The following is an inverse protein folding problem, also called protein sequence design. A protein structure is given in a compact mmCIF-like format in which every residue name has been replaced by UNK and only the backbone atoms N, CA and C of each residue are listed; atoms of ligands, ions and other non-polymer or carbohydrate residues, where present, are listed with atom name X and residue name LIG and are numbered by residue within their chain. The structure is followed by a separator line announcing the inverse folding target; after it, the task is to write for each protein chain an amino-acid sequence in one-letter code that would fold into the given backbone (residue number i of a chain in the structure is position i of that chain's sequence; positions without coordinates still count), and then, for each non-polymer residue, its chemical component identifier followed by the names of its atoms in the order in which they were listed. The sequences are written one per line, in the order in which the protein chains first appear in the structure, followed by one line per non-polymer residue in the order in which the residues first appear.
data_IF_065059985868
#
_entry.id   IF_065059985868
#
_cell.length_a   1.000
_cell.length_b   1.000
_cell.length_c   1.000
_cell.angle_alpha   90.00
_cell.angle_beta   90.00
_cell.angle_gamma   90.00
#
_symmetry.space_group_name_H-M   'P 1'
#
loop_
_entity.id
_entity.type
_entity.pdbx_description
1 polymer ?
#
# COMPACT_ATOMS: atom_id res chain seq x y z
N UNK A 1 -17.64 -30.37 29.90
CA UNK A 1 -16.29 -30.34 29.46
C UNK A 1 -15.36 -29.24 29.50
N UNK A 2 -14.49 -29.50 30.30
CA UNK A 2 -13.72 -28.08 30.81
C UNK A 2 -12.89 -27.40 29.45
N UNK A 3 -13.12 -26.27 29.59
CA UNK A 3 -12.85 -25.54 28.26
C UNK A 3 -11.12 -25.17 28.80
N UNK A 4 -10.10 -25.40 28.47
CA UNK A 4 -8.86 -24.86 28.76
C UNK A 4 -8.87 -23.00 29.00
N UNK A 5 -8.44 -22.07 30.09
CA UNK A 5 -8.46 -20.93 30.22
C UNK A 5 -6.89 -20.09 28.90
N UNK A 6 -7.45 -19.79 28.03
CA UNK A 6 -6.61 -19.12 27.05
C UNK A 6 -6.56 -17.84 26.86
N UNK A 7 -5.39 -17.08 27.53
CA UNK A 7 -4.73 -16.06 27.71
C UNK A 7 -5.54 -15.25 27.03
N UNK A 8 -6.19 -13.93 27.46
CA UNK A 8 -6.55 -13.09 26.27
C UNK A 8 -5.50 -12.01 25.89
N UNK A 9 -4.40 -11.81 26.71
CA UNK A 9 -3.41 -11.79 25.64
C UNK A 9 -2.84 -12.21 24.81
N UNK A 10 -2.53 -13.44 24.54
CA UNK A 10 -1.76 -14.49 23.61
C UNK A 10 -2.09 -13.81 21.83
N UNK A 11 -1.04 -13.20 21.73
CA UNK A 11 -1.10 -13.16 20.07
C UNK A 11 -1.66 -14.33 19.59
N UNK A 12 -2.98 -14.13 18.82
CA UNK A 12 -3.52 -15.71 17.26
C UNK A 12 -1.78 -15.75 16.69
N UNK A 13 -1.65 -17.17 17.60
CA UNK A 13 -0.04 -17.29 16.75
C UNK A 13 -0.82 -17.31 15.25
N UNK A 14 -0.14 -16.74 14.30
CA UNK A 14 -0.20 -16.46 13.07
C UNK A 14 -0.44 -17.97 12.57
N UNK A 15 -1.18 -18.71 11.77
CA UNK A 15 -1.06 -19.85 10.67
C UNK A 15 0.75 -19.08 9.93
N UNK A 16 1.85 -19.97 10.60
CA UNK A 16 3.51 -19.82 10.24
C UNK A 16 2.70 -20.08 8.69
N UNK A 17 2.96 -19.79 7.71
CA UNK A 17 2.98 -20.03 6.44
C UNK A 17 4.40 -19.52 5.99
N UNK A 18 5.15 -19.97 6.73
CA UNK A 18 7.14 -19.80 6.27
C UNK A 18 7.15 -20.44 4.83
N UNK A 19 7.61 -20.61 4.18
CA UNK A 19 7.96 -21.28 2.99
C UNK A 19 6.69 -21.09 2.13
N UNK A 20 6.64 -19.80 1.51
CA UNK A 20 6.44 -18.98 -0.05
C UNK A 20 8.00 -18.75 -0.57
N UNK A 21 8.72 -18.96 -0.98
CA UNK A 21 9.91 -18.65 -1.80
C UNK A 21 8.82 -17.11 -2.29
N UNK A 22 9.95 -15.79 -2.24
CA UNK A 22 9.80 -15.09 -3.44
C UNK A 22 9.94 -15.63 -4.79
N UNK A 23 8.80 -14.90 -5.42
CA UNK A 23 8.79 -15.84 -7.03
C UNK A 23 7.46 -15.17 -7.70
N UNK A 24 7.66 -14.15 -8.56
CA UNK A 24 7.06 -14.62 -9.93
C UNK A 24 5.81 -15.42 -9.96
N UNK A 25 4.37 -15.40 -9.73
CA UNK A 25 3.53 -16.66 -9.52
C UNK A 25 3.73 -17.56 -10.33
N UNK A 26 4.75 -18.33 -10.29
CA UNK A 26 5.22 -19.14 -11.13
C UNK A 26 5.06 -20.66 -9.83
N UNK A 27 3.98 -21.00 -9.34
CA UNK A 27 3.97 -22.82 -8.92
C UNK A 27 4.80 -23.55 -8.70
N UNK A 28 5.51 -23.67 -7.98
CA UNK A 28 6.17 -25.26 -7.82
C UNK A 28 5.10 -26.55 -7.87
N UNK A 29 5.47 -27.40 -9.03
CA UNK A 29 4.85 -28.63 -8.33
C UNK A 29 5.25 -29.69 -7.29
N UNK A 30 4.92 -30.10 -6.30
CA UNK A 30 5.18 -30.82 -4.69
C UNK A 30 6.05 -32.04 -5.33
N UNK A 31 7.34 -32.17 -5.42
CA UNK A 31 8.16 -32.74 -5.37
C UNK A 31 9.43 -33.45 -3.94
N UNK A 32 8.58 -34.78 -3.08
CA UNK A 32 9.76 -34.76 -2.07
C UNK A 32 10.99 -34.77 -2.24
N UNK A 33 12.31 -33.80 -1.48
CA UNK A 33 13.43 -34.57 -1.07
C UNK A 33 13.87 -33.63 -0.23
N UNK A 34 13.93 -34.43 0.89
CA UNK A 34 14.95 -33.72 1.72
C UNK A 34 16.46 -33.78 1.49
N UNK A 35 17.89 -32.85 2.15
CA UNK A 35 18.78 -32.23 2.41
C UNK A 35 18.75 -30.91 2.77
N UNK A 36 19.30 -30.05 3.38
CA UNK A 36 20.43 -30.59 3.84
C UNK A 36 21.12 -28.84 3.81
N UNK A 37 21.81 -28.45 5.39
CA UNK A 37 23.03 -27.74 5.70
C UNK A 37 22.47 -25.74 5.13
N UNK A 38 23.20 -25.74 6.54
CA UNK A 38 24.24 -24.41 6.96
C UNK A 38 23.52 -23.29 7.13
N UNK A 39 23.79 -22.52 8.53
CA UNK A 39 23.23 -21.51 9.16
C UNK A 39 24.66 -21.07 9.44
N UNK A 40 25.11 -19.85 8.77
CA UNK A 40 26.03 -18.82 8.98
C UNK A 40 25.08 -17.25 9.58
N UNK A 41 24.92 -17.39 10.97
CA UNK A 41 25.13 -16.28 12.14
C UNK A 41 25.14 -15.01 11.67
N UNK A 42 24.41 -14.83 12.81
CA UNK A 42 24.89 -12.99 13.69
C UNK A 42 23.46 -13.34 14.75
N UNK A 43 23.63 -12.03 15.89
CA UNK A 43 23.97 -12.97 17.22
C UNK A 43 22.91 -12.87 17.84
N UNK A 44 22.96 -14.12 19.09
CA UNK A 44 22.28 -14.54 20.02
C UNK A 44 21.79 -13.45 21.28
N UNK A 45 20.45 -13.35 21.84
CA UNK A 45 20.68 -13.11 22.95
C UNK A 45 19.83 -14.37 23.50
N UNK A 46 20.57 -14.75 24.75
CA UNK A 46 20.13 -16.23 25.06
C UNK A 46 19.05 -16.25 25.75
N UNK A 47 18.16 -17.61 25.75
CA UNK A 47 17.49 -18.56 26.62
C UNK A 47 17.05 -19.39 25.93
N UNK A 48 17.79 -20.55 26.50
CA UNK A 48 17.47 -22.15 26.76
C UNK A 48 16.82 -22.75 25.65
N UNK A 49 16.87 -23.85 25.14
CA UNK A 49 16.34 -24.72 24.85
C UNK A 49 15.20 -24.54 23.81
N UNK A 50 15.38 -24.80 22.43
CA UNK A 50 14.03 -25.08 21.21
C UNK A 50 14.85 -25.55 20.18
N UNK A 51 14.62 -27.20 19.88
CA UNK A 51 14.47 -28.02 18.82
C UNK A 51 14.61 -27.03 17.46
N UNK A 52 15.36 -27.23 16.34
CA UNK A 52 15.14 -26.47 15.23
C UNK A 52 14.52 -27.70 14.44
N UNK A 53 12.95 -28.25 14.67
CA UNK A 53 12.16 -28.94 13.31
C UNK A 53 11.57 -28.14 13.18
N UNK A 54 11.80 -28.29 11.37
CA UNK A 54 10.66 -27.54 10.38
C UNK A 54 9.37 -27.55 11.26
N UNK A 55 8.31 -26.39 11.70
CA UNK A 55 7.13 -26.73 12.01
C UNK A 55 5.93 -26.74 10.72
N UNK A 56 5.47 -28.22 11.11
CA UNK A 56 4.73 -28.86 10.68
C UNK A 56 3.55 -27.64 10.00
N UNK A 57 3.06 -27.63 8.87
CA UNK A 57 1.79 -26.63 8.84
C UNK A 57 0.71 -27.20 9.42
N UNK A 58 0.26 -26.13 10.37
CA UNK A 58 -1.10 -26.19 11.36
C UNK A 58 -1.77 -27.42 10.48
N UNK A 59 -3.15 -28.29 10.35
CA UNK A 59 -3.74 -28.47 9.21
C UNK A 59 -5.32 -27.50 9.59
N UNK A 60 -5.55 -27.34 8.78
CA UNK A 60 -6.70 -26.40 8.47
C UNK A 60 -8.08 -26.80 9.06
N UNK A 61 -8.68 -26.54 10.27
CA UNK A 61 -9.63 -26.58 10.92
C UNK A 61 -10.63 -27.51 10.26
N UNK A 62 -11.36 -29.01 11.09
CA UNK A 62 -12.19 -29.22 10.27
C UNK A 62 -13.44 -28.64 10.28
N UNK A 63 -13.88 -27.64 10.79
CA UNK A 63 -15.23 -26.91 10.50
C UNK A 63 -14.74 -26.00 9.61
N UNK A 64 -13.62 -25.53 9.25
CA UNK A 64 -13.52 -24.51 7.72
C UNK A 64 -12.94 -25.97 6.42
N UNK A 65 -11.95 -26.58 6.75
CA UNK A 65 -11.99 -28.25 5.75
C UNK A 65 -13.08 -28.44 4.88
N UNK A 66 -14.26 -29.02 5.64
CA UNK A 66 -15.11 -29.87 5.43
C UNK A 66 -15.89 -28.95 4.11
N UNK A 67 -16.49 -27.54 4.71
CA UNK A 67 -17.19 -26.52 3.73
C UNK A 67 -16.30 -25.89 2.73
N UNK A 68 -15.01 -26.34 2.82
CA UNK A 68 -14.30 -25.90 1.89
C UNK A 68 -14.24 -26.88 0.57
N UNK A 69 -13.65 -28.29 1.13
CA UNK A 69 -14.07 -29.43 -0.04
C UNK A 69 -15.45 -29.31 -0.63
N UNK A 70 -16.60 -28.73 0.06
CA UNK A 70 -18.10 -29.14 -0.37
C UNK A 70 -17.98 -28.41 -0.92
N UNK A 71 -17.40 -26.78 -1.40
CA UNK A 71 -17.25 -25.99 -2.28
C UNK A 71 -16.51 -26.54 -4.00
N UNK A 72 -15.64 -26.65 -3.33
CA UNK A 72 -14.63 -27.65 -4.18
C UNK A 72 -15.60 -28.07 -5.23
N UNK A 73 -16.02 -29.31 -4.86
CA UNK A 73 -16.95 -30.02 -5.66
C UNK A 73 -18.25 -29.65 -6.22
N UNK A 74 -18.79 -28.77 -5.52
CA UNK A 74 -20.30 -27.98 -6.68
C UNK A 74 -19.22 -26.89 -7.52
N UNK A 75 -18.18 -26.44 -7.34
CA UNK A 75 -17.45 -25.39 -7.93
C UNK A 75 -17.13 -26.58 -9.34
N UNK A 76 -17.22 -28.06 -9.32
CA UNK A 76 -16.22 -28.74 -10.26
C UNK A 76 -17.31 -28.93 -11.35
N UNK A 77 -18.59 -29.04 -11.19
CA UNK A 77 -19.50 -29.45 -11.75
C UNK A 77 -20.16 -28.26 -12.72
N UNK A 78 -20.05 -28.25 -14.30
CA UNK A 78 -20.57 -27.52 -14.92
C UNK A 78 -21.16 -27.90 -15.94
N UNK A 79 -22.04 -26.84 -16.44
CA UNK A 79 -23.25 -26.73 -17.74
C UNK A 79 -21.92 -27.07 -19.10
N UNK A 80 -23.42 -27.36 -20.07
CA UNK A 80 -22.83 -27.00 -21.40
C UNK A 80 -21.85 -26.19 -21.68
N UNK A 81 -21.74 -25.07 -21.37
CA UNK A 81 -21.55 -23.70 -21.44
C UNK A 81 -19.90 -23.91 -20.86
N UNK A 82 -19.64 -24.22 -20.13
CA UNK A 82 -18.56 -24.61 -18.88
C UNK A 82 -18.19 -23.60 -18.25
N UNK A 83 -19.72 -22.98 -17.17
CA UNK A 83 -19.80 -22.76 -16.23
C UNK A 83 -20.31 -22.86 -15.23
N UNK A 84 -19.48 -22.65 -14.28
CA UNK A 84 -20.13 -23.59 -12.46
C UNK A 84 -21.41 -23.28 -12.48
N UNK A 85 -22.46 -23.86 -11.32
CA UNK A 85 -23.73 -24.04 -11.45
C UNK A 85 -24.00 -22.16 -10.51
N UNK A 86 -22.93 -21.96 -9.84
CA UNK A 86 -22.96 -20.25 -9.14
C UNK A 86 -22.73 -19.02 -10.29
N UNK A 87 -22.21 -19.63 -11.66
CA UNK A 87 -22.15 -18.33 -11.98
C UNK A 87 -23.09 -18.49 -13.21
N UNK A 88 -23.64 -19.76 -13.21
CA UNK A 88 -24.76 -20.20 -14.79
C UNK A 88 -26.21 -19.70 -13.90
N UNK A 89 -26.63 -20.54 -12.80
CA UNK A 89 -27.82 -20.27 -12.13
C UNK A 89 -27.84 -19.36 -11.16
N UNK A 90 -27.10 -19.06 -10.28
CA UNK A 90 -27.19 -17.62 -9.32
C UNK A 90 -26.37 -16.69 -9.40
N UNK A 91 -26.05 -16.72 -10.84
CA UNK A 91 -25.03 -15.36 -11.40
C UNK A 91 -24.69 -14.28 -10.24
N UNK A 92 -23.61 -14.87 -9.47
CA UNK A 92 -23.08 -14.65 -8.39
C UNK A 92 -21.67 -15.47 -8.31
N UNK A 93 -20.71 -14.14 -7.55
CA UNK A 93 -19.61 -14.99 -7.31
C UNK A 93 -19.51 -15.50 -5.84
N UNK A 94 -20.48 -15.41 -4.86
CA UNK A 94 -20.62 -15.72 -3.48
C UNK A 94 -21.44 -16.57 -3.74
N UNK A 95 -20.76 -17.73 -2.78
CA UNK A 95 -21.64 -19.00 -2.29
C UNK A 95 -22.82 -18.61 -1.22
N UNK A 96 -23.95 -18.92 -1.58
CA UNK A 96 -25.12 -18.86 -0.48
C UNK A 96 -24.63 -18.99 0.24
N UNK A 97 -24.93 -18.45 1.54
CA UNK A 97 -24.64 -18.65 3.11
C UNK A 97 -26.44 -18.99 3.49
N UNK A 98 -26.30 -20.08 4.23
CA UNK A 98 -27.81 -20.10 5.28
C UNK A 98 -27.88 -18.90 6.26
N UNK A 99 -29.01 -18.08 6.68
CA UNK A 99 -29.04 -17.58 7.43
C UNK A 99 -29.03 -18.28 9.09
N UNK A 100 -28.63 -17.04 9.58
CA UNK A 100 -28.25 -17.91 11.11
C UNK A 100 -29.68 -18.83 11.68
N UNK A 101 -30.80 -17.81 11.25
CA UNK A 101 -32.06 -18.66 11.79
C UNK A 101 -32.25 -20.13 11.47
N UNK A 102 -32.18 -20.57 10.37
CA UNK A 102 -32.93 -21.50 9.74
C UNK A 102 -31.19 -22.89 10.17
N UNK A 103 -29.85 -22.03 10.79
CA UNK A 103 -29.04 -22.86 11.35
C UNK A 103 -29.36 -23.40 12.45
N UNK A 104 -30.23 -22.39 13.34
CA UNK A 104 -30.92 -22.98 14.50
C UNK A 104 -31.80 -23.34 14.46
N UNK A 105 -32.33 -23.51 13.70
CA UNK A 105 -33.36 -24.81 13.86
C UNK A 105 -33.36 -26.20 13.63
N UNK A 106 -31.90 -26.32 13.25
CA UNK A 106 -31.82 -27.92 13.75
C UNK A 106 -32.01 -28.32 14.86
N UNK A 107 -32.30 -29.66 15.10
CA UNK A 107 -32.32 -30.23 16.42
C UNK A 107 -30.82 -30.14 17.79
N UNK A 108 -30.20 -30.58 16.94
CA UNK A 108 -28.48 -30.68 17.26
C UNK A 108 -27.48 -29.51 16.99
N UNK A 109 -27.60 -27.94 16.93
CA UNK A 109 -26.87 -27.18 17.05
C UNK A 109 -25.47 -27.64 17.83
N UNK A 110 -24.82 -27.70 17.00
CA UNK A 110 -23.20 -27.70 18.08
C UNK A 110 -22.74 -25.18 17.85
N UNK A 111 -22.05 -25.27 18.31
CA UNK A 111 -21.53 -24.16 17.90
C UNK A 111 -20.66 -23.83 16.95
N UNK A 112 -19.86 -25.06 16.64
CA UNK A 112 -19.12 -25.41 15.18
C UNK A 112 -19.99 -24.66 13.58
N UNK A 113 -21.34 -25.07 14.03
CA UNK A 113 -22.33 -24.94 13.02
C UNK A 113 -22.70 -23.71 12.61
N UNK A 114 -22.38 -22.76 13.58
CA UNK A 114 -22.79 -21.16 13.71
C UNK A 114 -21.40 -20.76 12.89
N UNK A 115 -20.21 -21.35 12.92
CA UNK A 115 -19.14 -20.71 12.41
C UNK A 115 -19.80 -20.30 10.91
N UNK A 116 -20.28 -20.54 10.59
CA UNK A 116 -21.11 -20.58 8.54
C UNK A 116 -20.16 -19.56 7.96
N UNK A 117 -18.83 -20.31 7.20
CA UNK A 117 -17.69 -19.59 6.61
C UNK A 117 -18.24 -18.95 5.20
N UNK A 118 -17.84 -17.79 4.53
CA UNK A 118 -18.16 -17.15 3.65
C UNK A 118 -17.65 -17.41 2.44
N UNK A 119 -17.54 -17.71 1.46
CA UNK A 119 -16.87 -18.31 0.43
C UNK A 119 -16.75 -17.59 -0.87
N UNK A 120 -16.01 -16.99 -1.55
CA UNK A 120 -15.94 -15.99 -3.01
C UNK A 120 -15.10 -17.20 -4.12
N UNK A 121 -16.14 -17.79 -5.18
CA UNK A 121 -15.26 -18.45 -6.02
C UNK A 121 -14.67 -17.61 -7.05
N UNK A 122 -13.31 -17.93 -7.59
CA UNK A 122 -12.49 -16.54 -8.45
C UNK A 122 -12.41 -17.88 -9.52
N UNK A 123 -12.79 -18.14 -10.92
CA UNK A 123 -12.78 -18.80 -12.03
C UNK A 123 -12.97 -17.68 -13.00
N UNK A 124 -11.73 -16.66 -13.62
CA UNK A 124 -11.98 -15.72 -14.42
C UNK A 124 -12.32 -16.57 -16.27
N UNK A 125 -11.29 -17.89 -16.30
CA UNK A 125 -11.25 -18.85 -17.76
C UNK A 125 -12.79 -19.53 -17.81
N UNK A 126 -13.80 -19.49 -16.90
CA UNK A 126 -15.12 -19.52 -16.71
C UNK A 126 -15.55 -18.77 -17.44
N UNK A 127 -15.13 -17.41 -17.47
CA UNK A 127 -16.17 -16.31 -17.90
C UNK A 127 -15.71 -14.79 -18.71
N UNK A 128 -14.36 -15.67 -19.16
CA UNK A 128 -13.35 -14.87 -20.39
C UNK A 128 -13.51 -16.29 -21.40
N UNK A 129 -13.27 -15.72 -22.74
CA UNK A 129 -12.89 -16.51 -23.86
C UNK A 129 -11.54 -17.19 -23.88
N UNK A 130 -10.65 -17.51 -23.08
CA UNK A 130 -9.22 -17.27 -22.77
C UNK A 130 -8.85 -16.33 -22.46
N UNK A 131 -7.52 -16.25 -21.28
CA UNK A 131 -6.54 -15.72 -20.77
C UNK A 131 -5.09 -16.44 -20.85
N UNK A 132 -5.04 -14.99 -21.67
CA UNK A 132 -3.40 -14.71 -22.31
C UNK A 132 -2.46 -15.22 -21.12
N UNK A 133 -0.95 -15.90 -21.52
CA UNK A 133 -0.02 -16.55 -20.44
C UNK A 133 0.52 -15.40 -20.57
N UNK A 134 1.01 -14.44 -19.31
CA UNK A 134 1.32 -13.22 -18.93
C UNK A 134 3.23 -13.21 -19.81
N UNK A 135 4.15 -14.42 -19.95
CA UNK A 135 5.37 -14.28 -20.43
C UNK A 135 5.16 -14.40 -22.43
N UNK A 136 4.11 -15.67 -22.94
CA UNK A 136 4.13 -16.15 -24.00
C UNK A 136 2.49 -15.92 -24.60
N UNK A 137 1.87 -14.99 -24.10
CA UNK A 137 0.81 -14.57 -25.14
C UNK A 137 -0.30 -15.52 -25.06
N UNK A 138 0.24 -17.12 -24.90
CA UNK A 138 -0.95 -18.42 -25.80
C UNK A 138 -1.84 -18.33 -24.34
N UNK A 139 -3.08 -19.09 -25.02
CA UNK A 139 -4.08 -19.24 -23.69
C UNK A 139 -3.72 -19.99 -22.39
N UNK A 140 -3.57 -20.20 -21.41
CA UNK A 140 -3.58 -20.70 -20.32
C UNK A 140 -4.78 -21.71 -20.38
N UNK A 141 -4.09 -23.05 -19.37
CA UNK A 141 -5.64 -23.92 -19.64
C UNK A 141 -5.91 -24.18 -17.78
N UNK A 142 -7.29 -24.66 -17.21
CA UNK A 142 -7.25 -25.04 -16.10
C UNK A 142 -6.45 -26.00 -15.55
N UNK A 143 -5.86 -25.75 -14.64
CA UNK A 143 -5.00 -27.22 -13.97
C UNK A 143 -5.78 -27.74 -12.54
N UNK A 144 -5.73 -26.80 -12.08
CA UNK A 144 -5.95 -27.64 -10.96
C UNK A 144 -6.65 -26.48 -9.62
N UNK A 145 -7.34 -26.81 -8.86
CA UNK A 145 -7.87 -26.26 -7.60
C UNK A 145 -6.66 -25.69 -6.57
N UNK A 146 -6.74 -24.66 -5.95
CA UNK A 146 -6.02 -24.55 -5.10
C UNK A 146 -6.41 -25.12 -3.55
N UNK A 147 -5.31 -25.60 -3.12
CA UNK A 147 -5.22 -26.25 -1.87
C UNK A 147 -6.28 -26.19 -0.96
N UNK A 148 -5.49 -24.63 -0.34
CA UNK A 148 -6.54 -23.98 0.45
C UNK A 148 -6.74 -22.64 0.10
N UNK A 149 -7.67 -22.62 1.05
CA UNK A 149 -8.60 -21.29 0.45
C UNK A 149 -7.76 -19.96 1.74
N UNK A 150 -7.50 -19.01 0.47
CA UNK A 150 -7.00 -17.99 0.67
C UNK A 150 -7.70 -17.00 1.82
N UNK A 151 -7.72 -16.87 3.30
CA UNK A 151 -8.05 -15.80 4.22
C UNK A 151 -8.28 -14.48 3.66
N UNK A 152 -9.63 -13.71 3.49
CA UNK A 152 -9.42 -12.57 3.65
C UNK A 152 -10.67 -11.84 4.15
N UNK A 153 -9.98 -10.52 5.25
CA UNK A 153 -10.40 -9.88 6.05
C UNK A 153 -11.23 -8.65 5.78
N UNK A 154 -12.22 -8.30 5.85
CA UNK A 154 -13.49 -7.57 5.86
C UNK A 154 -13.44 -6.78 7.15
N UNK A 155 -14.64 -5.50 7.22
CA UNK A 155 -14.92 -4.28 8.41
C UNK A 155 -14.86 -5.21 9.59
N UNK A 156 -16.12 -6.01 9.65
CA UNK A 156 -16.15 -7.07 10.67
C UNK A 156 -16.38 -8.06 10.64
N UNK A 157 -15.45 -8.92 9.72
CA UNK A 157 -16.17 -10.46 9.41
C UNK A 157 -15.36 -11.01 8.82
N UNK A 158 -14.62 -12.17 8.30
CA UNK A 158 -13.91 -12.91 7.50
C UNK A 158 -14.53 -13.48 6.15
N UNK A 159 -14.15 -13.71 4.94
CA UNK A 159 -14.19 -14.67 4.17
C UNK A 159 -13.14 -15.42 2.92
N UNK A 160 -13.32 -16.22 2.60
CA UNK A 160 -12.47 -17.02 2.02
C UNK A 160 -12.35 -17.50 0.44
N UNK A 161 -11.64 -17.08 -0.46
CA UNK A 161 -11.16 -17.53 -1.31
C UNK A 161 -11.03 -18.85 -1.78
N UNK A 162 -12.10 -19.03 -3.14
CA UNK A 162 -11.35 -20.48 -3.65
C UNK A 162 -10.81 -19.94 -5.52
N UNK A 163 -10.14 -20.51 -5.26
CA UNK A 163 -9.42 -20.14 -7.24
C UNK A 163 -9.06 -21.20 -7.50
N UNK A 164 -8.20 -21.32 -8.74
CA UNK A 164 -7.94 -21.99 -9.59
C UNK A 164 -6.37 -21.54 -10.21
N UNK A 165 -5.09 -23.51 -10.30
CA UNK A 165 -4.32 -22.57 -11.14
C UNK A 165 -4.44 -22.48 -12.26
N UNK A 166 -3.59 -21.66 -13.04
CA UNK A 166 -3.73 -21.84 -14.71
C UNK A 166 -2.21 -22.33 -15.36
N UNK A 167 -2.14 -23.53 -16.01
CA UNK A 167 -1.05 -23.60 -16.44
C UNK A 167 -0.89 -23.16 -18.01
N UNK A 168 0.75 -22.77 -18.32
CA UNK A 168 0.99 -22.51 -19.80
C UNK A 168 1.80 -23.75 -20.50
N UNK A 169 1.15 -24.38 -21.50
CA UNK A 169 1.60 -25.63 -22.00
C UNK A 169 2.85 -25.20 -22.54
N UNK A 170 3.77 -23.57 -22.85
CA UNK A 170 4.67 -24.04 -23.74
C UNK A 170 5.68 -22.96 -23.28
N UNK A 171 5.23 -22.27 -22.27
CA UNK A 171 6.24 -21.82 -20.94
C UNK A 171 7.24 -23.09 -20.58
N UNK A 172 8.57 -22.60 -20.48
CA UNK A 172 9.31 -23.97 -19.55
C UNK A 172 9.21 -22.38 -18.03
N UNK A 173 9.57 -23.53 -17.09
CA UNK A 173 9.49 -22.95 -15.85
C UNK A 173 10.81 -22.64 -15.06
N UNK A 174 11.96 -21.56 -15.07
CA UNK A 174 13.14 -21.59 -14.69
C UNK A 174 13.64 -22.03 -13.94
N UNK A 175 12.77 -22.78 -13.17
CA UNK A 175 13.51 -23.24 -12.07
C UNK A 175 13.51 -25.40 -12.48
N UNK A 176 12.04 -25.70 -13.26
CA UNK A 176 12.25 -26.92 -13.06
C UNK A 176 12.84 -27.16 -14.55
N UNK A 177 13.31 -26.26 -15.45
CA UNK A 177 13.43 -26.35 -16.34
C UNK A 177 12.46 -27.49 -17.91
N UNK A 178 11.35 -27.58 -17.05
CA UNK A 178 9.86 -28.25 -17.75
C UNK A 178 8.66 -27.41 -18.11
N UNK A 179 8.07 -27.49 -18.78
CA UNK A 179 6.51 -26.79 -19.07
C UNK A 179 5.20 -27.14 -17.91
N UNK A 180 5.95 -26.51 -16.87
CA UNK A 180 5.42 -26.81 -15.53
C UNK A 180 4.98 -25.47 -15.34
N UNK A 181 5.14 -23.93 -16.16
CA UNK A 181 4.51 -23.06 -15.73
C UNK A 181 3.18 -23.13 -15.26
N UNK A 182 2.79 -22.58 -14.10
CA UNK A 182 1.58 -22.05 -13.01
C UNK A 182 1.39 -21.18 -12.98
N UNK A 183 -0.04 -20.59 -12.83
CA UNK A 183 -0.30 -19.09 -12.35
C UNK A 183 -1.60 -19.08 -11.25
N UNK A 184 -1.48 -18.56 -10.37
CA UNK A 184 -3.10 -18.32 -9.43
C UNK A 184 -3.76 -17.57 -10.17
N UNK A 185 -5.27 -17.68 -10.12
CA UNK A 185 -6.14 -16.67 -10.74
C UNK A 185 -6.51 -15.49 -9.87
N UNK A 186 -5.71 -14.73 -8.55
CA UNK A 186 -5.41 -14.06 -8.66
C UNK A 186 -4.09 -13.37 -8.31
N UNK A 187 -3.52 -14.17 -9.31
CA UNK A 187 -1.75 -13.67 -10.17
C UNK A 187 -2.21 -11.79 -10.19
N UNK A 188 -1.58 -11.31 -9.97
CA UNK A 188 -1.71 -9.73 -10.62
C UNK A 188 -1.49 -9.32 -12.28
N UNK A 189 -0.42 -10.25 -12.42
CA UNK A 189 0.09 -10.68 -13.77
C UNK A 189 -1.56 -11.53 -14.85
N UNK A 190 -2.03 -11.67 -13.82
CA UNK A 190 -3.68 -12.63 -15.04
C UNK A 190 -4.57 -11.81 -14.26
N UNK A 191 -4.24 -10.89 -13.32
CA UNK A 191 -5.84 -10.11 -13.31
C UNK A 191 -5.70 -8.84 -13.96
N UNK A 192 -4.35 -8.32 -13.98
CA UNK A 192 -3.98 -7.07 -15.46
C UNK A 192 -4.32 -7.51 -16.71
N UNK A 193 -4.49 -8.78 -17.30
CA UNK A 193 -4.92 -9.26 -18.49
C UNK A 193 -6.21 -9.69 -18.24
N UNK A 194 -7.02 -9.52 -17.95
CA UNK A 194 -8.77 -10.17 -17.54
C UNK A 194 -9.43 -8.64 -18.00
N UNK A 195 -10.41 -8.91 -18.86
CA UNK A 195 -10.67 -7.90 -19.15
C UNK A 195 -11.87 -6.75 -18.11
N UNK A 196 -11.48 -5.74 -18.14
CA UNK A 196 -11.69 -4.47 -17.09
C UNK A 196 -12.87 -4.87 -16.50
N UNK A 197 -14.11 -5.31 -16.64
CA UNK A 197 -15.06 -5.21 -16.30
C UNK A 197 -15.18 -6.16 -15.55
N UNK A 198 -14.67 -7.60 -15.70
CA UNK A 198 -13.94 -8.59 -14.92
C UNK A 198 -12.94 -8.63 -13.63
N UNK A 199 -12.07 -7.94 -14.15
CA UNK A 199 -10.89 -7.66 -13.56
C UNK A 199 -11.78 -6.61 -11.98
N UNK A 200 -12.36 -5.77 -12.19
CA UNK A 200 -13.24 -4.77 -11.27
C UNK A 200 -14.00 -5.36 -9.91
N UNK A 201 -14.58 -6.69 -10.66
CA UNK A 201 -15.63 -7.57 -9.89
C UNK A 201 -14.60 -8.66 -8.88
N UNK A 202 -13.26 -8.27 -8.90
CA UNK A 202 -12.13 -9.07 -8.03
C UNK A 202 -12.24 -8.14 -6.42
N UNK A 203 -12.85 -8.76 -5.12
CA UNK A 203 -13.23 -7.58 -4.45
C UNK A 203 -11.93 -7.74 -3.53
N UNK A 204 -10.58 -8.37 -3.31
CA UNK A 204 -9.55 -8.16 -2.57
C UNK A 204 -8.75 -7.40 -3.18
N UNK A 205 -7.54 -7.10 -2.14
CA UNK A 205 -6.23 -6.42 -2.21
C UNK A 205 -5.42 -7.68 -1.44
N UNK A 206 -4.58 -7.93 -2.24
CA UNK A 206 -3.84 -9.56 -1.70
C UNK A 206 -2.31 -9.00 -0.89
N UNK A 207 -1.96 -9.89 0.46
CA UNK A 207 -0.92 -9.35 0.95
C UNK A 207 -0.68 -11.05 0.81
N UNK A 208 1.14 -11.23 1.46
CA UNK A 208 1.74 -12.59 1.12
C UNK A 208 0.99 -13.77 1.81
N UNK A 209 0.40 -13.33 3.07
CA UNK A 209 -0.13 -14.74 3.58
C UNK A 209 -1.93 -14.81 3.60
N UNK A 210 -2.40 -13.66 3.32
CA UNK A 210 -3.37 -13.16 3.57
C UNK A 210 -4.31 -11.62 2.61
N UNK A 211 -5.46 -11.75 2.68
CA UNK A 211 -5.95 -10.47 1.74
C UNK A 211 -6.80 -9.48 2.80
N UNK A 212 -7.23 -8.42 1.95
CA UNK A 212 -8.20 -7.39 2.40
C UNK A 212 -9.22 -7.50 1.51
N UNK A 213 -10.62 -6.97 1.92
CA UNK A 213 -11.34 -6.49 0.98
C UNK A 213 -11.23 -5.01 0.66
N UNK A 214 -11.93 -4.59 -0.24
CA UNK A 214 -11.61 -3.52 -1.17
C UNK A 214 -12.32 -2.65 -0.26
N UNK A 215 -13.36 -2.83 0.64
CA UNK A 215 -14.33 -1.81 0.99
C UNK A 215 -13.60 -1.49 1.71
N UNK A 216 -13.11 -2.43 3.12
CA UNK A 216 -12.15 -2.26 4.44
C UNK A 216 -10.85 -1.71 3.47
N UNK A 217 -10.24 -1.67 2.54
CA UNK A 217 -9.37 -1.14 2.36
C UNK A 217 -9.04 0.05 1.92
N UNK A 218 -10.22 1.07 1.08
CA UNK A 218 -10.77 1.86 1.16
C UNK A 218 -11.04 2.72 2.21
N UNK A 219 -11.49 1.94 3.29
CA UNK A 219 -12.01 2.69 4.79
C UNK A 219 -10.95 3.29 5.57
N UNK A 220 -9.90 1.86 5.72
CA UNK A 220 -8.51 2.01 5.75
C UNK A 220 -7.43 3.62 5.06
N UNK A 221 -7.32 3.21 3.99
CA UNK A 221 -7.06 4.55 3.11
C UNK A 221 -7.30 6.35 3.68
N UNK A 222 -8.56 6.08 3.93
CA UNK A 222 -9.31 7.27 4.22
C UNK A 222 -9.25 7.57 5.81
N UNK A 223 -8.93 6.57 6.66
CA UNK A 223 -8.33 6.87 8.06
C UNK A 223 -7.09 7.22 8.00
N UNK A 224 -6.27 6.91 7.25
CA UNK A 224 -4.63 7.01 7.10
C UNK A 224 -4.33 8.35 6.36
N UNK A 225 -4.84 8.54 5.29
CA UNK A 225 -5.35 9.89 5.14
C UNK A 225 -5.57 11.24 6.08
N UNK A 226 -6.47 10.74 6.96
CA UNK A 226 -7.06 11.66 7.99
C UNK A 226 -6.59 11.62 9.20
N UNK A 227 -4.87 10.85 9.20
CA UNK A 227 -4.42 11.05 10.40
C UNK A 227 -3.87 9.79 11.30
N UNK A 228 -5.18 9.01 10.82
CA UNK A 228 -4.92 7.97 11.84
C UNK A 228 -4.00 6.74 11.71
N UNK A 229 -3.27 6.28 12.83
CA UNK A 229 -2.09 5.91 12.72
C UNK A 229 -2.47 4.18 12.79
N UNK A 230 -1.69 3.50 11.52
CA UNK A 230 -1.66 1.77 11.38
C UNK A 230 -2.20 0.87 13.12
N UNK A 231 -1.80 1.76 14.10
CA UNK A 231 -2.05 0.52 15.60
C UNK A 231 -3.65 0.82 15.71
N UNK A 232 -3.85 2.46 15.57
CA UNK A 232 -5.71 2.61 16.60
C UNK A 232 -6.41 2.33 15.00
N UNK A 233 -6.13 2.26 13.69
CA UNK A 233 -7.05 1.54 12.58
C UNK A 233 -7.43 -0.10 13.11
N UNK A 234 -6.03 -0.71 13.74
CA UNK A 234 -5.90 -2.22 13.44
C UNK A 234 -6.82 -2.41 15.02
N UNK A 235 -6.70 -1.40 16.17
CA UNK A 235 -7.92 -1.59 17.42
C UNK A 235 -8.73 -1.28 17.41
N UNK A 236 -9.39 -0.51 16.62
CA UNK A 236 -10.78 -0.25 15.92
C UNK A 236 -11.34 -1.20 15.33
N UNK A 237 -10.19 -2.00 14.28
CA UNK A 237 -10.61 -3.13 13.28
C UNK A 237 -11.35 -4.17 14.30
N UNK A 238 -10.16 -4.31 15.64
CA UNK A 238 -10.10 -5.50 16.29
C UNK A 238 -11.99 -5.26 16.75
N UNK A 239 -12.20 -4.37 17.63
CA UNK A 239 -13.52 -3.95 18.28
C UNK A 239 -14.41 -4.34 17.62
N UNK A 240 -14.15 -3.90 15.93
CA UNK A 240 -15.45 -4.50 15.10
C UNK A 240 -15.58 -5.91 15.12
N UNK A 241 -14.67 -6.22 14.96
CA UNK A 241 -14.89 -8.08 14.55
C UNK A 241 -15.44 -8.30 16.07
N UNK A 242 -14.52 -7.96 17.36
CA UNK A 242 -15.35 -8.29 18.50
C UNK A 242 -16.74 -7.99 18.68
N UNK A 243 -17.74 -6.61 18.08
CA UNK A 243 -18.81 -6.28 18.58
C UNK A 243 -19.83 -7.23 17.22
N UNK A 244 -18.92 -7.35 16.00
CA UNK A 244 -19.59 -8.80 15.07
C UNK A 244 -19.92 -10.52 15.71
N UNK A 245 -18.62 -10.52 16.83
CA UNK A 245 -18.49 -11.56 17.28
C UNK A 245 -19.15 -11.72 18.74
N UNK A 246 -19.64 -10.68 19.18
CA UNK A 246 -20.96 -10.37 20.69
C UNK A 246 -22.31 -10.44 19.84
N UNK A 247 -22.84 -9.86 19.39
CA UNK A 247 -23.55 -10.19 18.10
C UNK A 247 -23.74 -11.66 17.87
N UNK A 248 -23.25 -12.25 17.58
CA UNK A 248 -22.96 -13.87 17.24
C UNK A 248 -22.59 -14.78 18.79
N UNK A 249 -22.31 -14.39 19.75
CA UNK A 249 -22.23 -14.57 20.55
C UNK A 249 -23.05 -14.77 21.86
N UNK A 250 -24.34 -13.78 21.55
CA UNK A 250 -25.76 -14.17 21.84
C UNK A 250 -26.36 -15.74 21.17
N UNK A 251 -25.70 -16.28 20.81
CA UNK A 251 -25.87 -17.44 20.15
C UNK A 251 -24.61 -18.58 20.12
N UNK A 252 -23.42 -18.31 21.06
CA UNK A 252 -22.17 -19.09 21.07
C UNK A 252 -21.37 -19.48 19.79
N UNK A 253 -19.79 -19.17 19.70
CA UNK A 253 -18.86 -19.47 19.50
C UNK A 253 -17.58 -18.43 18.73
N UNK A 254 -16.51 -18.86 19.54
CA UNK A 254 -15.37 -17.76 19.38
C UNK A 254 -14.66 -17.85 18.21
N UNK A 255 -14.64 -17.29 17.36
CA UNK A 255 -13.00 -16.82 16.42
C UNK A 255 -13.54 -15.82 15.87
N UNK A 256 -12.19 -14.93 15.26
CA UNK A 256 -12.81 -13.97 14.82
C UNK A 256 -10.77 -13.81 14.80
N UNK A 257 -10.22 -13.03 12.99
CA UNK A 257 -9.16 -12.99 12.93
C UNK A 257 -9.03 -11.07 12.75
N UNK A 258 -7.92 -10.80 13.52
CA UNK A 258 -7.75 -8.70 13.29
C UNK A 258 -6.41 -9.08 12.86
N UNK A 259 -6.50 -8.38 11.57
CA UNK A 259 -5.01 -7.92 11.15
C UNK A 259 -4.53 -6.82 12.20
N UNK A 260 -2.73 -7.26 12.35
CA UNK A 260 -1.86 -6.86 12.78
C UNK A 260 -1.43 -5.60 12.33
N UNK A 261 -0.95 -4.34 13.15
CA UNK A 261 -0.90 -3.16 12.40
C UNK A 261 0.17 -3.15 11.90
N UNK A 262 1.36 -4.31 11.64
CA UNK A 262 2.69 -4.39 10.70
C UNK A 262 1.93 -4.33 9.56
N UNK A 263 0.96 -5.50 9.21
CA UNK A 263 0.39 -5.89 8.38
C UNK A 263 -0.26 -5.08 7.36
N UNK A 264 -1.17 -3.97 7.90
CA UNK A 264 -2.03 -3.06 7.63
C UNK A 264 -0.68 -1.89 6.95
N UNK A 265 0.09 -1.57 7.69
CA UNK A 265 1.05 -0.66 7.02
C UNK A 265 1.80 -1.21 5.75
N UNK A 266 2.43 -2.49 6.20
CA UNK A 266 2.76 -2.89 4.98
C UNK A 266 1.76 -3.22 3.69
N UNK A 267 0.64 -3.28 3.74
CA UNK A 267 -0.65 -3.55 3.06
C UNK A 267 -0.65 -2.28 2.31
N UNK A 268 -0.16 -0.98 3.00
CA UNK A 268 -0.61 0.09 2.45
C UNK A 268 0.65 0.57 1.35
N UNK A 269 1.88 0.60 2.35
CA UNK A 269 3.39 0.63 1.89
C UNK A 269 2.99 0.21 0.58
N UNK A 270 2.92 -1.06 0.21
CA UNK A 270 2.63 -1.72 -1.22
C UNK A 270 1.87 -1.34 -1.76
N UNK A 271 0.74 -0.63 -1.79
CA UNK A 271 -0.12 0.21 -2.34
C UNK A 271 0.26 1.22 -2.76
N UNK A 272 1.00 1.89 -1.94
CA UNK A 272 1.44 3.54 -2.43
C UNK A 272 2.75 3.44 -2.97
N UNK A 273 3.20 2.31 -3.07
CA UNK A 273 4.52 2.00 -4.07
C UNK A 273 3.93 1.34 -5.44
N UNK A 274 3.36 0.48 -5.57
CA UNK A 274 2.19 0.38 -6.79
C UNK A 274 1.96 1.67 -7.52
N UNK A 275 1.57 2.75 -6.94
CA UNK A 275 0.75 4.00 -7.42
C UNK A 275 1.74 4.64 -7.91
N UNK A 276 3.11 4.72 -6.95
CA UNK A 276 4.00 5.78 -7.16
C UNK A 276 3.89 6.74 -8.73
N UNK A 277 4.09 5.89 -9.76
CA UNK A 277 4.03 6.12 -11.16
C UNK A 277 2.32 7.48 -11.24
N UNK A 278 1.68 6.81 -10.78
CA UNK A 278 0.07 7.56 -10.91
C UNK A 278 0.21 9.33 -9.70
N UNK A 279 0.76 8.85 -8.91
CA UNK A 279 1.02 9.85 -8.17
C UNK A 279 2.07 10.85 -8.21
N UNK A 280 3.39 10.51 -8.82
CA UNK A 280 3.73 11.48 -9.48
C UNK A 280 3.54 12.16 -11.02
N UNK A 281 2.54 11.58 -11.95
CA UNK A 281 2.12 11.71 -12.78
C UNK A 281 0.57 12.95 -12.35
N UNK A 282 0.21 12.51 -11.26
CA UNK A 282 -0.79 13.66 -11.22
C UNK A 282 0.63 14.97 -10.73
N UNK A 283 1.28 14.68 -9.64
CA UNK A 283 1.54 15.80 -9.36
C UNK A 283 1.92 16.73 -10.27
N UNK A 284 3.28 15.89 -11.22
CA UNK A 284 3.53 16.75 -12.36
C UNK A 284 2.45 17.53 -13.16
N UNK A 285 1.37 17.07 -13.53
CA UNK A 285 0.11 17.73 -13.91
C UNK A 285 -0.32 19.36 -13.44
N UNK A 286 -0.05 19.49 -11.95
CA UNK A 286 -0.26 20.30 -11.22
C UNK A 286 -0.05 21.76 -12.20
N UNK A 287 -0.46 23.00 -11.52
CA UNK A 287 -0.45 24.27 -12.01
C UNK A 287 0.30 24.67 -10.64
N UNK A 288 1.91 26.07 -11.06
CA UNK A 288 2.75 26.58 -10.03
C UNK A 288 2.81 27.53 -10.41
N UNK A 289 2.16 28.44 -10.90
CA UNK A 289 1.95 29.81 -11.17
C UNK A 289 2.80 30.42 -9.66
N UNK A 290 1.88 30.20 -8.53
CA UNK A 290 2.37 30.53 -7.36
C UNK A 290 2.88 29.74 -6.48
N UNK A 291 4.45 29.70 -6.40
CA UNK A 291 5.08 28.38 -5.20
C UNK A 291 5.43 29.27 -4.03
N UNK A 292 5.07 27.71 -2.98
CA UNK A 292 5.76 28.12 -2.16
C UNK A 292 7.00 26.81 -1.47
N UNK A 293 8.29 27.47 -1.28
CA UNK A 293 9.08 26.39 -0.69
C UNK A 293 9.46 26.21 0.88
N UNK A 294 9.25 24.98 1.63
CA UNK A 294 9.94 25.27 2.60
C UNK A 294 10.35 23.00 3.05
N UNK A 295 11.05 23.68 4.38
CA UNK A 295 12.20 22.73 4.80
C UNK A 295 11.62 21.55 5.50
N UNK A 296 10.81 20.83 5.88
CA UNK A 296 10.05 19.43 6.60
C UNK A 296 11.47 19.05 7.69
N UNK A 297 11.56 19.10 8.64
CA UNK A 297 12.32 18.58 9.80
C UNK A 297 11.52 17.46 10.91
N UNK A 298 9.91 17.60 10.34
CA UNK A 298 9.15 16.53 11.04
C UNK A 298 9.85 15.01 10.39
N UNK A 299 9.49 14.78 9.60
CA UNK A 299 9.25 13.49 8.85
C UNK A 299 11.28 13.25 9.16
N UNK A 300 12.06 13.37 8.85
CA UNK A 300 13.06 13.31 8.71
C UNK A 300 13.82 12.89 10.31
N UNK A 301 13.00 13.05 10.94
CA UNK A 301 13.32 12.14 13.00
C UNK A 301 12.57 11.01 12.84
N UNK A 302 11.95 10.49 11.83
CA UNK A 302 11.21 8.97 12.00
C UNK A 302 12.38 8.40 10.42
N UNK A 303 12.77 9.04 10.11
CA UNK A 303 14.07 7.86 9.45
C UNK A 303 15.12 7.81 10.28
N UNK A 304 15.35 6.20 9.74
CA UNK A 304 16.29 5.13 10.54
C UNK A 304 17.85 5.62 10.54
N UNK A 305 18.50 6.31 11.45
CA UNK A 305 19.87 6.43 11.30
C UNK A 305 20.98 5.52 10.96
N UNK A 306 21.79 5.84 10.03
CA UNK A 306 22.93 4.87 9.91
C UNK A 306 24.12 5.09 9.78
N UNK A 307 25.16 3.97 11.02
CA UNK A 307 25.68 4.28 11.97
C UNK A 307 25.58 5.32 12.97
N UNK A 308 24.68 6.00 13.66
CA UNK A 308 24.31 7.08 14.58
C UNK A 308 24.08 8.36 13.41
N UNK A 309 24.58 8.40 12.81
CA UNK A 309 24.19 9.32 11.28
C UNK A 309 22.94 9.61 10.89
N UNK A 310 22.57 10.74 11.03
CA UNK A 310 21.63 11.47 10.07
C UNK A 310 21.06 11.30 8.43
N UNK A 311 20.52 10.42 7.91
CA UNK A 311 20.93 10.24 6.52
C UNK A 311 20.01 11.62 5.48
N UNK A 312 19.40 12.11 6.20
CA UNK A 312 18.30 13.12 5.80
C UNK A 312 18.14 14.20 6.62
N UNK A 313 18.42 15.18 6.57
CA UNK A 313 18.32 16.64 7.41
C UNK A 313 16.84 17.51 7.35
N UNK A 314 16.56 17.34 6.00
CA UNK A 314 14.81 17.81 5.59
C UNK A 314 14.23 16.99 4.88
N UNK A 315 12.90 17.12 4.62
CA UNK A 315 12.15 16.85 3.53
C UNK A 315 12.25 18.38 2.51
N UNK A 316 12.39 18.84 1.98
CA UNK A 316 11.81 19.77 0.76
C UNK A 316 10.60 19.39 0.91
N UNK A 317 9.28 20.75 0.36
CA UNK A 317 8.31 20.47 -0.08
C UNK A 317 8.03 21.52 -0.77
N UNK A 318 7.66 21.46 -1.90
CA UNK A 318 6.99 22.75 -2.61
C UNK A 318 5.42 22.43 -3.20
N UNK A 319 4.97 24.05 -3.00
CA UNK A 319 3.33 23.69 -2.97
C UNK A 319 2.79 24.89 -3.99
N UNK A 320 1.97 24.60 -4.89
CA UNK A 320 1.44 25.94 -5.89
C UNK A 320 0.49 26.80 -4.43
N UNK A 321 -0.39 27.77 -5.61
CA UNK A 321 -1.49 28.29 -5.14
C UNK A 321 -2.45 27.78 -4.58
N UNK A 322 -2.84 26.60 -4.99
CA UNK A 322 -4.06 25.91 -3.61
C UNK A 322 -3.35 24.83 -2.70
N UNK A 323 -2.55 24.85 -2.02
CA UNK A 323 -1.60 24.11 -1.43
C UNK A 323 -1.15 22.91 -2.00
N UNK A 324 -1.21 22.68 -3.14
CA UNK A 324 -1.09 21.38 -3.69
C UNK A 324 0.20 20.99 -3.78
N UNK A 325 0.69 19.92 -3.47
CA UNK A 325 2.12 19.53 -3.55
C UNK A 325 2.79 18.59 -4.86
N UNK A 326 3.50 20.27 -5.40
CA UNK A 326 4.26 19.73 -6.77
C UNK A 326 5.51 19.41 -7.03
N UNK A 327 6.42 19.76 -5.72
CA UNK A 327 7.93 18.50 -5.43
C UNK A 327 8.24 18.65 -4.17
N UNK A 328 8.45 16.92 -3.90
CA UNK A 328 9.07 16.79 -2.64
C UNK A 328 10.02 15.63 -3.07
N UNK A 329 11.29 16.43 -1.93
CA UNK A 329 12.61 15.79 -2.12
C UNK A 329 13.33 15.50 -0.69
N UNK A 330 13.77 14.26 0.01
CA UNK A 330 14.67 13.79 0.37
C UNK A 330 15.63 14.60 0.22
N UNK A 331 16.58 15.80 1.52
CA UNK A 331 17.67 16.17 1.26
C UNK A 331 18.44 15.76 2.49
N UNK A 332 19.59 15.45 2.05
CA UNK A 332 20.86 15.28 3.55
C UNK A 332 21.44 16.48 3.83
N UNK A 333 21.39 17.70 2.58
CA UNK A 333 21.73 18.75 3.59
C UNK A 333 20.77 19.84 2.96
N UNK A 334 20.99 21.12 3.87
CA UNK A 334 19.87 22.59 3.04
C UNK A 334 20.77 23.10 1.76
N UNK A 335 21.55 22.23 1.37
CA UNK A 335 22.37 22.84 -0.20
C UNK A 335 21.11 22.84 -1.18
N UNK A 336 21.86 24.29 -1.95
CA UNK A 336 21.02 24.09 -3.49
C UNK A 336 20.90 22.76 -4.24
N UNK A 337 21.94 22.61 -4.83
CA UNK A 337 22.76 21.33 -5.37
C UNK A 337 22.21 19.86 -5.28
N UNK A 338 21.31 19.30 -4.21
CA UNK A 338 20.58 18.58 -3.32
C UNK A 338 18.87 19.03 -3.59
N UNK A 339 18.08 19.54 -4.49
CA UNK A 339 17.21 19.57 -4.38
C UNK A 339 17.18 20.79 -6.35
N UNK A 340 18.09 20.97 -6.62
CA UNK A 340 18.07 21.52 -8.19
C UNK A 340 17.50 20.70 -8.87
N UNK A 341 17.60 19.38 -9.20
CA UNK A 341 16.99 18.59 -10.03
C UNK A 341 15.36 18.58 -9.85
N UNK A 342 15.30 18.54 -8.78
CA UNK A 342 13.80 18.39 -8.55
C UNK A 342 13.33 19.65 -8.89
N UNK A 343 13.46 21.10 -8.95
CA UNK A 343 13.12 22.16 -9.44
C UNK A 343 13.11 22.17 -11.45
N UNK A 344 14.49 21.76 -11.69
CA UNK A 344 14.38 21.36 -12.97
C UNK A 344 13.48 20.59 -13.46
N UNK A 345 12.96 19.14 -12.78
CA UNK A 345 12.07 18.31 -13.34
C UNK A 345 10.62 19.42 -13.32
N UNK A 346 10.70 19.96 -12.51
CA UNK A 346 9.31 20.57 -11.79
C UNK A 346 8.82 21.35 -13.26
N UNK A 347 9.96 22.28 -13.64
CA UNK A 347 10.01 23.36 -14.58
C UNK A 347 9.74 23.05 -16.04
N UNK A 348 10.59 21.41 -16.28
CA UNK A 348 10.03 20.60 -17.66
C UNK A 348 8.93 20.05 -17.30
N UNK A 349 8.33 19.62 -16.66
CA UNK A 349 6.73 19.18 -16.20
C UNK A 349 5.39 20.56 -16.45
N UNK A 350 5.98 21.51 -16.30
CA UNK A 350 5.00 22.92 -16.45
C UNK A 350 5.42 23.18 -18.02
N UNK A 351 6.47 22.91 -18.60
CA UNK A 351 6.31 23.07 -19.71
C UNK A 351 5.66 21.72 -20.95
N UNK A 352 6.01 20.74 -20.35
CA UNK A 352 5.13 19.73 -21.14
C UNK A 352 4.01 19.79 -21.07
N UNK A 353 3.03 19.91 -20.12
CA UNK A 353 1.50 19.94 -19.62
C UNK A 353 1.33 21.32 -20.01
N UNK A 354 1.75 22.43 -20.16
CA UNK A 354 1.40 23.61 -21.15
C UNK A 354 1.15 24.71 -20.13
N UNK A 355 1.30 24.52 -18.56
CA UNK A 355 1.40 25.50 -17.80
C UNK A 355 2.38 26.33 -17.60
N UNK A 356 1.78 27.75 -17.13
CA UNK A 356 2.65 28.90 -17.11
C UNK A 356 3.74 28.47 -16.26
N UNK A 357 4.92 28.96 -16.12
CA UNK A 357 6.24 29.51 -15.24
C UNK A 357 6.05 30.06 -13.95
N UNK A 358 5.95 29.41 -12.90
CA UNK A 358 6.48 30.23 -11.75
C UNK A 358 6.64 31.87 -11.79
N UNK A 359 5.53 32.66 -11.78
CA UNK A 359 5.78 34.26 -11.18
C UNK A 359 6.04 34.89 -9.70
N UNK A 360 5.58 33.98 -9.03
CA UNK A 360 6.40 34.21 -7.63
C UNK A 360 6.18 32.99 -6.83
N UNK A 361 7.19 33.22 -5.78
CA UNK A 361 7.60 32.11 -5.70
C UNK A 361 8.16 33.23 -3.79
N UNK A 362 7.10 32.31 -3.12
CA UNK A 362 7.63 32.47 -1.75
C UNK A 362 8.96 31.30 -0.80
N UNK A 363 9.92 32.08 -0.07
CA UNK A 363 11.16 30.91 0.27
C UNK A 363 10.93 31.50 1.84
N UNK A 364 11.26 30.89 2.68
CA UNK A 364 12.04 31.33 4.00
C UNK A 364 13.32 31.66 4.17
N UNK A 365 14.37 31.63 3.34
CA UNK A 365 15.37 31.63 3.19
C UNK A 365 15.50 32.64 1.85
N UNK A 366 16.46 34.00 2.21
CA UNK A 366 16.78 34.77 1.41
C UNK A 366 17.88 34.22 0.58
N UNK A 367 18.36 33.32 1.02
CA UNK A 367 19.54 32.74 0.36
C UNK A 367 19.41 32.00 -1.30
N UNK A 368 18.34 31.72 -1.05
CA UNK A 368 16.89 30.96 -2.33
C UNK A 368 16.77 31.66 -3.69
N UNK A 369 16.64 33.45 -3.30
CA UNK A 369 17.01 34.25 -4.38
C UNK A 369 17.48 33.38 -5.82
N UNK A 370 18.70 33.84 -5.56
CA UNK A 370 19.62 34.19 -6.95
C UNK A 370 19.44 32.71 -7.31
N UNK A 371 19.38 31.69 -6.95
CA UNK A 371 19.02 30.13 -6.87
C UNK A 371 17.65 29.92 -7.97
N UNK A 372 17.15 30.17 -7.41
CA UNK A 372 15.33 30.08 -7.72
C UNK A 372 15.35 31.07 -9.01
N UNK A 373 15.62 32.09 -9.09
CA UNK A 373 15.92 32.93 -10.04
C UNK A 373 16.48 32.15 -11.49
N UNK A 374 17.56 31.71 -11.40
CA UNK A 374 18.33 30.81 -12.05
C UNK A 374 17.48 29.68 -12.77
N UNK A 375 16.97 29.13 -11.91
CA UNK A 375 16.10 28.00 -11.96
C UNK A 375 14.73 28.40 -13.02
N UNK A 376 14.15 29.83 -12.33
CA UNK A 376 12.76 29.77 -13.08
C UNK A 376 12.99 31.67 -13.93
N UNK A 377 13.62 31.77 -15.05
CA UNK A 377 13.82 32.94 -15.66
C UNK A 377 12.71 34.04 -15.27
N UNK A 378 11.13 33.46 -15.38
CA UNK A 378 9.82 33.74 -15.53
C UNK A 378 9.83 34.42 -13.96
N UNK A 379 10.32 34.25 -13.43
CA UNK A 379 10.89 35.02 -12.21
C UNK A 379 11.32 36.40 -11.94
N UNK A 380 12.39 36.69 -13.46
CA UNK A 380 12.62 37.87 -13.11
C UNK A 380 11.84 38.90 -14.54
N UNK A 381 11.03 38.50 -15.08
CA UNK A 381 9.95 39.12 -16.07
C UNK A 381 9.27 39.84 -15.35
N UNK A 382 9.05 41.08 -16.02
CA UNK A 382 8.05 42.61 -15.07
C UNK A 382 8.71 42.23 -13.66
N UNK A 383 9.42 42.71 -13.43
CA UNK A 383 9.99 42.30 -12.10
C UNK A 383 10.46 43.79 -11.71
N UNK A 384 9.26 44.71 -10.81
CA UNK A 384 9.80 46.53 -9.79
C UNK A 384 10.64 45.92 -8.55
N UNK A 385 11.85 45.52 -8.34
CA UNK A 385 12.10 45.78 -6.89
C UNK A 385 11.45 46.62 -6.18
N UNK A 386 10.91 46.02 -4.76
CA UNK A 386 10.31 46.98 -3.79
C UNK A 386 11.43 47.13 -3.34
N UNK A 387 11.82 48.47 -2.92
CA UNK A 387 13.00 49.15 -2.39
C UNK A 387 12.78 49.09 -0.94
N UNK A 388 13.82 48.43 0.25
CA UNK A 388 13.66 48.04 1.50
C UNK A 388 12.85 48.84 2.07
N UNK A 389 13.31 50.07 2.11
CA UNK A 389 12.66 51.38 2.98
C UNK A 389 11.91 52.37 1.93
N UNK A 390 11.07 52.08 0.89
CA UNK A 390 10.28 52.45 -0.25
C UNK A 390 9.26 53.19 0.82
N UNK A 391 8.86 52.83 1.96
CA UNK A 391 7.86 53.27 2.34
C UNK A 391 8.29 54.26 4.06
N UNK A 392 9.91 54.64 4.04
CA UNK A 392 9.87 55.39 4.82
C UNK A 392 10.46 56.83 3.67
N UNK A 393 10.06 57.75 3.85
CA UNK A 393 10.16 59.40 3.85
C UNK A 393 11.83 59.28 3.61
N UNK A 394 12.20 60.01 2.42
CA UNK A 394 13.46 60.55 2.32
C UNK A 394 14.16 61.05 3.36
N UNK A 395 15.56 61.25 4.00
CA UNK A 395 15.56 61.83 4.84
C UNK A 395 16.73 62.84 4.40
N UNK A 396 16.36 64.28 4.12
CA UNK A 396 16.85 65.48 3.60
C UNK A 396 18.14 65.83 4.71
N UNK A 397 19.30 65.03 3.59
CA UNK A 397 20.66 65.89 4.97
C UNK A 397 20.40 67.51 4.31
N UNK A 398 20.35 68.03 5.55
CA UNK A 398 20.58 70.14 5.61
C UNK A 398 21.76 70.17 5.00
N UNK A 399 22.10 71.11 3.91
CA UNK A 399 23.15 71.24 3.29
C UNK A 399 24.34 72.02 3.76
N UNK A 400 24.17 72.25 5.50
CA UNK A 400 25.30 72.41 6.48
C UNK A 400 25.86 71.29 7.07
N UNK A 401 26.09 69.99 6.91
CA UNK A 401 26.13 68.64 6.66
C UNK A 401 27.33 68.26 6.33
N UNK A 402 28.62 68.58 6.42
CA UNK A 402 29.79 67.95 5.87
C UNK A 402 30.01 66.45 6.41
N UNK A 403 30.02 65.14 5.71
CA UNK A 403 30.25 64.19 6.27
C UNK A 403 31.21 63.67 5.06
N UNK A 404 32.13 62.85 5.85
CA UNK A 404 33.43 62.42 4.64
C UNK A 404 33.17 61.03 4.45
N UNK A 405 32.68 60.67 2.96
CA UNK A 405 32.88 59.73 2.41
C UNK A 405 33.85 58.80 2.27
N UNK A 406 34.03 57.90 3.05
CA UNK A 406 35.33 56.74 2.76
C UNK A 406 34.97 56.20 1.33
N UNK A 407 35.91 56.19 0.80
CA UNK A 407 36.06 55.54 -0.93
C UNK A 407 35.88 53.99 -0.42
N UNK A 408 34.69 53.32 -0.55
CA UNK A 408 34.01 51.55 -1.00
C UNK A 408 32.77 51.40 -0.81
N UNK A 409 31.86 52.18 -0.49
CA UNK A 409 30.64 51.43 -0.47
C UNK A 409 29.28 52.42 -0.80
N UNK A 410 28.66 51.96 -1.26
CA UNK A 410 26.99 52.36 -2.19
C UNK A 410 26.46 53.15 -0.84
N UNK A 411 25.67 54.21 -1.39
CA UNK A 411 24.65 54.87 -0.53
C UNK A 411 24.52 54.60 1.33
N UNK A 412 24.74 55.40 1.55
CA UNK A 412 24.08 55.57 3.03
C UNK A 412 22.89 56.27 3.25
N UNK A 413 22.05 55.45 3.49
CA UNK A 413 20.62 55.89 4.30
C UNK A 413 20.54 55.78 5.70
N UNK A 414 20.61 57.23 6.04
CA UNK A 414 20.05 57.48 7.44
C UNK A 414 18.94 57.90 7.91
N UNK A 415 18.40 56.88 8.57
CA UNK A 415 17.15 57.42 9.21
C UNK A 415 16.79 57.52 10.37
N UNK A 416 16.15 58.55 10.39
CA UNK A 416 15.94 59.64 12.11
C UNK A 416 15.06 58.30 12.60
N UNK A 417 15.57 57.85 13.50
CA UNK A 417 14.66 57.22 14.67
C UNK A 417 13.96 58.73 15.46
N UNK A 418 12.78 58.84 15.26
CA UNK A 418 11.73 59.85 15.85
C UNK A 418 11.49 59.24 17.86
N UNK A 419 11.65 59.99 18.85
CA UNK A 419 11.26 59.64 20.28
C UNK A 419 9.98 58.76 20.23
#
# INVERSE_FOLDING_TARGET
MVIPDEDPQCTTDDFDDDEDPVGEGIGEEDGEQDDGDEVEDEPVCVDSGRNSGSRKRRPLPAWLLQPFKAKIEESKRRDANRLPPLYAELQTFWFPQKATFFILQKPDVSPPDLYNPQFFLWDPEALCSHIPCPNCQRPLHRHTHISHPRRCVDADSTFWMLGYCYRCRWCINSKSGRNTLTFRSWDPRILQVLPPHLAAEFPVQMSYRTAMSNTLFSWMRSCFQNGMGSKQFCDALRVQHLLSHDKLQLHHGRHGFTPSSPWLRDMYCKFIEQHQHVFNQHMAMLTAEICAIDHSHKITKHIARVDGEQVFTALLMVTNEKGQIRAINFVATKSHSQFELALVCMWESLVRYGHLQPKIFFTAMPVDRQFLENVFASLCEEVVPVEKYAHLEPFDILSAMMYHKMMGTSSLVLTRSGM
#
